data_IF_480996399615
#
_entry.id   IF_480996399615
#
_cell.length_a   1.000
_cell.length_b   1.000
_cell.length_c   1.000
_cell.angle_alpha   90.00
_cell.angle_beta   90.00
_cell.angle_gamma   90.00
#
_symmetry.space_group_name_H-M   'P 1'
#
loop_
_entity.id
_entity.type
_entity.pdbx_description
1 polymer ?
#
# COMPACT_ATOMS: atom_id res chain seq x y z
N UNK A 1 85.63 -39.63 14.88
CA UNK A 1 86.75 -40.29 15.79
C UNK A 1 86.84 -39.83 17.01
N UNK A 2 86.83 -40.73 17.88
CA UNK A 2 86.88 -41.27 19.53
C UNK A 2 86.27 -40.25 20.66
N UNK A 3 85.18 -41.59 21.38
CA UNK A 3 86.02 -41.31 22.76
C UNK A 3 84.70 -40.29 23.69
N UNK A 4 83.80 -41.07 24.55
CA UNK A 4 83.41 -41.68 25.28
C UNK A 4 83.58 -40.71 27.07
N UNK A 5 82.93 -41.41 27.69
CA UNK A 5 83.20 -40.78 29.30
C UNK A 5 83.24 -39.85 30.08
N UNK A 6 82.76 -39.39 31.47
CA UNK A 6 81.61 -40.12 32.69
C UNK A 6 81.36 -39.02 33.24
N UNK A 7 80.20 -39.03 34.13
CA UNK A 7 80.17 -39.14 35.33
C UNK A 7 80.19 -37.72 36.43
N UNK A 8 79.16 -37.64 36.99
CA UNK A 8 78.60 -36.97 38.15
C UNK A 8 78.70 -35.67 39.02
N UNK A 9 77.37 -35.19 39.45
CA UNK A 9 77.21 -35.31 40.66
C UNK A 9 77.10 -33.50 41.31
N UNK A 10 76.36 -33.36 41.64
CA UNK A 10 76.12 -32.21 42.86
C UNK A 10 75.75 -30.52 43.00
N UNK A 11 74.53 -30.09 43.49
CA UNK A 11 74.15 -29.01 43.63
C UNK A 11 72.91 -28.64 43.78
N UNK A 12 72.20 -28.52 45.01
CA UNK A 12 70.76 -28.65 44.78
C UNK A 12 70.94 -26.81 45.48
N UNK A 13 70.48 -26.25 44.76
CA UNK A 13 70.11 -24.61 45.34
C UNK A 13 69.46 -23.87 44.37
N UNK A 14 68.33 -23.08 44.64
CA UNK A 14 67.54 -21.90 43.51
C UNK A 14 66.17 -21.29 44.33
N UNK A 15 66.54 -20.79 44.94
CA UNK A 15 65.67 -19.92 45.45
C UNK A 15 64.60 -18.57 44.02
N UNK A 16 63.27 -19.07 44.74
CA UNK A 16 62.61 -18.01 43.69
C UNK A 16 61.40 -17.67 44.53
N UNK A 17 61.14 -16.54 45.60
CA UNK A 17 60.73 -14.95 44.52
C UNK A 17 59.57 -14.72 44.04
N UNK A 18 59.04 -14.66 44.72
CA UNK A 18 58.11 -13.20 43.42
C UNK A 18 56.59 -13.20 44.71
N UNK A 19 56.16 -11.96 45.33
CA UNK A 19 54.53 -11.75 45.75
C UNK A 19 54.06 -10.91 44.81
N UNK A 20 52.65 -11.11 44.74
CA UNK A 20 51.59 -10.83 44.18
C UNK A 20 52.04 -10.17 42.73
N UNK A 21 51.00 -9.81 41.91
CA UNK A 21 49.74 -8.88 41.56
C UNK A 21 48.94 -9.59 39.86
N UNK A 22 47.38 -9.25 39.69
CA UNK A 22 47.04 -9.35 39.46
C UNK A 22 46.63 -9.55 37.53
N UNK A 23 46.19 -10.02 37.32
CA UNK A 23 44.94 -9.50 36.42
C UNK A 23 45.12 -10.98 34.71
N UNK A 24 43.52 -11.48 34.39
CA UNK A 24 42.95 -11.42 33.56
C UNK A 24 43.46 -12.69 32.67
N UNK A 25 42.41 -13.68 32.93
CA UNK A 25 42.52 -14.94 32.20
C UNK A 25 40.81 -15.24 32.10
N UNK A 26 39.85 -14.22 31.09
CA UNK A 26 39.03 -14.66 30.56
C UNK A 26 38.73 -13.71 29.19
N UNK A 27 39.61 -14.61 27.97
CA UNK A 27 39.29 -14.04 26.51
C UNK A 27 40.21 -15.38 25.80
N UNK A 28 39.64 -16.80 25.53
CA UNK A 28 39.97 -17.23 24.85
C UNK A 28 38.89 -18.78 23.95
N UNK A 29 37.74 -18.31 24.49
CA UNK A 29 36.43 -19.31 23.93
C UNK A 29 35.58 -18.75 23.00
N UNK A 30 35.36 -17.12 22.60
CA UNK A 30 34.61 -16.76 22.17
C UNK A 30 34.92 -16.01 20.96
N UNK A 31 36.02 -15.86 19.97
CA UNK A 31 36.38 -16.02 18.62
C UNK A 31 35.42 -16.50 17.65
N UNK A 32 35.68 -18.19 18.02
CA UNK A 32 34.40 -19.31 16.92
C UNK A 32 33.17 -19.05 16.94
N UNK A 33 32.60 -18.91 17.38
CA UNK A 33 31.63 -18.22 17.27
C UNK A 33 31.17 -16.73 16.24
N UNK A 34 32.00 -15.77 16.37
CA UNK A 34 31.87 -14.07 15.73
C UNK A 34 32.03 -14.56 14.39
N UNK A 35 32.82 -15.92 14.05
CA UNK A 35 33.14 -15.47 12.59
C UNK A 35 31.87 -16.25 11.60
N UNK A 36 31.12 -17.18 12.50
CA UNK A 36 30.15 -18.00 11.60
C UNK A 36 28.64 -17.00 11.67
N UNK A 37 28.90 -15.90 12.32
CA UNK A 37 27.27 -14.47 11.88
C UNK A 37 27.33 -13.88 11.61
N UNK A 38 28.84 -13.51 10.36
CA UNK A 38 29.01 -12.29 9.50
C UNK A 38 28.80 -13.35 8.08
N UNK A 39 28.72 -14.02 7.98
CA UNK A 39 29.20 -14.87 6.50
C UNK A 39 27.65 -14.76 6.23
N UNK A 40 26.70 -14.43 6.52
CA UNK A 40 25.32 -14.87 6.26
C UNK A 40 25.16 -13.13 5.53
N UNK A 41 25.38 -11.89 5.91
CA UNK A 41 25.05 -10.40 5.53
C UNK A 41 26.05 -10.37 4.67
N UNK A 42 26.68 -10.96 3.79
CA UNK A 42 27.53 -10.71 2.62
C UNK A 42 26.79 -11.49 1.40
N UNK A 43 25.14 -11.91 1.30
CA UNK A 43 24.37 -12.62 0.43
C UNK A 43 22.63 -12.24 0.55
N UNK A 44 22.87 -10.79 1.22
CA UNK A 44 21.77 -10.40 0.86
C UNK A 44 22.01 -9.51 -0.62
N UNK A 45 21.29 -10.08 -1.65
CA UNK A 45 21.14 -9.02 -2.97
C UNK A 45 21.19 -7.30 -2.44
N UNK A 46 21.71 -7.07 -2.97
CA UNK A 46 21.86 -5.35 -3.22
C UNK A 46 20.43 -4.80 -3.12
N UNK A 47 19.93 -4.32 -1.84
CA UNK A 47 18.50 -3.72 -2.55
C UNK A 47 18.70 -3.00 -3.39
N UNK A 48 17.63 -3.69 -4.98
CA UNK A 48 17.67 -3.12 -5.92
C UNK A 48 17.29 -1.25 -6.03
N UNK A 49 17.93 -0.65 -6.23
CA UNK A 49 17.26 1.27 -6.03
C UNK A 49 15.80 0.82 -6.49
N UNK A 50 14.68 1.52 -5.47
CA UNK A 50 13.20 1.62 -6.05
C UNK A 50 13.31 2.33 -7.36
N UNK A 51 12.38 1.68 -8.37
CA UNK A 51 11.87 2.69 -9.20
C UNK A 51 11.27 3.86 -8.79
N UNK A 52 11.72 5.26 -9.00
CA UNK A 52 10.81 6.38 -8.43
C UNK A 52 9.63 6.54 -10.04
N UNK A 53 8.70 6.89 -9.05
CA UNK A 53 7.15 7.14 -9.51
C UNK A 53 7.61 8.45 -10.39
N UNK A 54 8.51 9.27 -10.49
CA UNK A 54 8.99 10.29 -11.72
C UNK A 54 10.06 10.46 -11.45
N UNK A 55 10.80 10.76 -12.43
CA UNK A 55 11.98 11.68 -13.16
C UNK A 55 12.12 13.25 -12.17
N UNK A 56 12.81 13.62 -10.95
CA UNK A 56 12.84 14.54 -10.72
C UNK A 56 13.61 15.48 -11.38
N UNK A 57 13.14 16.56 -11.93
CA UNK A 57 13.72 17.77 -13.13
C UNK A 57 15.10 18.77 -12.27
N UNK A 58 15.72 19.41 -12.79
CA UNK A 58 16.73 20.29 -12.44
C UNK A 58 16.04 21.57 -11.98
N UNK A 59 15.17 22.13 -12.38
CA UNK A 59 13.89 23.02 -12.60
C UNK A 59 13.48 23.34 -11.19
N UNK A 60 13.04 21.73 -10.64
CA UNK A 60 11.99 21.79 -9.48
C UNK A 60 12.53 22.24 -8.48
N UNK A 61 11.87 22.92 -7.32
CA UNK A 61 12.29 23.65 -6.17
C UNK A 61 11.53 23.05 -5.02
N UNK A 62 12.38 22.14 -4.32
CA UNK A 62 12.08 21.96 -3.29
C UNK A 62 11.18 22.94 -2.46
N UNK A 63 9.95 22.68 -1.69
CA UNK A 63 9.17 23.70 -0.86
C UNK A 63 9.36 23.22 0.66
N UNK A 64 9.29 21.87 0.31
CA UNK A 64 8.92 21.61 2.11
C UNK A 64 9.92 20.21 1.89
N UNK A 65 9.90 19.44 3.20
CA UNK A 65 10.26 18.18 3.25
C UNK A 65 9.77 17.56 4.95
N UNK A 66 9.08 16.57 4.45
CA UNK A 66 8.56 16.31 6.09
C UNK A 66 9.27 14.22 5.57
N UNK A 67 9.50 14.09 7.38
CA UNK A 67 10.08 12.26 7.32
C UNK A 67 8.68 12.06 7.78
N UNK A 68 9.01 10.53 8.12
CA UNK A 68 7.59 9.76 8.41
C UNK A 68 7.53 9.68 10.04
N UNK A 69 8.46 10.12 11.10
CA UNK A 69 8.05 10.23 12.45
C UNK A 69 8.21 11.30 12.70
N UNK A 70 7.79 12.61 12.13
CA UNK A 70 7.33 13.99 11.75
C UNK A 70 5.48 13.73 11.64
N UNK A 71 5.47 12.80 10.46
CA UNK A 71 4.08 12.59 9.88
C UNK A 71 3.63 12.03 10.91
N UNK A 72 3.51 11.09 11.16
CA UNK A 72 3.16 10.28 12.47
C UNK A 72 2.85 10.50 13.74
N UNK A 73 3.51 12.00 14.13
CA UNK A 73 2.80 12.84 15.25
C UNK A 73 1.66 14.11 15.38
N UNK A 74 1.78 14.14 13.64
CA UNK A 74 0.21 14.78 12.81
C UNK A 74 -1.09 14.15 13.83
N UNK A 75 -2.00 15.53 14.03
CA UNK A 75 -3.46 15.17 14.49
C UNK A 75 -4.30 16.16 14.56
N UNK A 76 -5.33 15.98 13.96
CA UNK A 76 -6.44 16.87 13.76
C UNK A 76 -7.65 16.11 14.29
N UNK A 77 -7.97 16.15 15.46
CA UNK A 77 -9.12 15.73 15.96
C UNK A 77 -10.30 16.53 15.97
N UNK A 78 -11.61 15.90 16.20
CA UNK A 78 -12.78 16.04 15.95
C UNK A 78 -13.38 16.70 14.64
N UNK A 79 -12.49 16.14 13.75
CA UNK A 79 -13.35 15.81 11.96
C UNK A 79 -14.43 15.57 12.49
N UNK A 80 -15.43 16.36 11.84
CA UNK A 80 -16.93 15.69 12.12
C UNK A 80 -17.32 14.47 10.81
N UNK A 81 -18.63 13.38 10.46
CA UNK A 81 -18.77 12.59 9.46
C UNK A 81 -19.02 13.88 8.49
N UNK A 82 -19.14 13.28 7.18
CA UNK A 82 -18.84 14.09 5.84
C UNK A 82 -20.20 14.33 5.45
N UNK A 83 -20.71 15.62 4.90
CA UNK A 83 -22.37 15.78 4.94
C UNK A 83 -22.14 15.39 2.98
N UNK A 84 -23.31 14.32 2.44
CA UNK A 84 -23.72 13.67 1.03
C UNK A 84 -23.75 15.24 0.80
N UNK A 85 -23.55 15.83 -0.37
CA UNK A 85 -23.75 16.57 -1.44
C UNK A 85 -24.87 16.41 -2.74
N UNK A 86 -23.71 15.18 -2.99
CA UNK A 86 -24.28 14.74 -4.77
C UNK A 86 -24.19 12.78 -4.47
N UNK A 87 -25.01 11.88 -4.37
CA UNK A 87 -25.22 11.04 -4.42
C UNK A 87 -25.39 10.53 -5.97
N UNK A 88 -24.42 9.44 -6.76
CA UNK A 88 -24.69 9.51 -8.29
C UNK A 88 -23.98 7.77 -8.42
N UNK A 89 -25.05 7.24 -9.29
CA UNK A 89 -24.47 5.75 -9.76
C UNK A 89 -25.67 4.77 -9.65
N UNK A 90 -25.13 3.39 -9.47
CA UNK A 90 -25.95 2.42 -9.35
C UNK A 90 -25.07 1.11 -8.64
N UNK A 91 -25.78 0.81 -8.16
CA UNK A 91 -25.00 -0.61 -6.99
C UNK A 91 -26.14 -1.69 -7.49
N UNK A 92 -24.97 -2.44 -8.10
CA UNK A 92 -25.60 -4.13 -7.57
C UNK A 92 -25.77 -4.48 -6.27
N UNK A 93 -26.77 -5.73 -5.85
CA UNK A 93 -26.80 -5.98 -4.59
C UNK A 93 -25.64 -7.57 -4.18
N UNK A 94 -25.11 -7.38 -3.00
CA UNK A 94 -23.98 -8.25 -2.87
C UNK A 94 -24.89 -9.84 -2.58
N UNK A 95 -24.28 -11.24 -3.29
CA UNK A 95 -24.53 -12.41 -3.30
C UNK A 95 -24.21 -12.54 -1.89
N UNK A 96 -24.91 -12.57 -1.14
CA UNK A 96 -24.77 -13.47 0.22
C UNK A 96 -24.39 -15.11 0.26
N UNK A 97 -24.32 -15.85 -0.83
CA UNK A 97 -24.02 -16.96 -1.62
C UNK A 97 -22.69 -17.17 -1.52
N UNK A 98 -21.93 -16.09 -1.81
CA UNK A 98 -20.30 -16.20 -1.43
C UNK A 98 -20.16 -16.35 -0.05
N UNK A 99 -20.46 -15.58 0.83
CA UNK A 99 -20.18 -15.86 2.08
C UNK A 99 -19.86 -17.61 2.90
N UNK A 100 -20.68 -18.35 2.15
CA UNK A 100 -20.86 -19.86 2.62
C UNK A 100 -19.19 -20.06 1.61
N UNK A 101 -18.41 -19.64 1.04
CA UNK A 101 -17.75 -19.56 0.00
C UNK A 101 -16.32 -20.31 1.05
N UNK A 102 -15.69 -21.31 1.23
CA UNK A 102 -14.58 -21.86 1.64
C UNK A 102 -13.17 -22.75 1.12
N UNK A 103 -12.36 -23.08 1.98
CA UNK A 103 -11.19 -23.48 1.51
C UNK A 103 -11.32 -24.77 0.72
N UNK A 104 -12.48 -25.89 1.41
CA UNK A 104 -13.34 -26.78 1.01
C UNK A 104 -14.03 -27.06 -0.24
N UNK A 105 -14.75 -25.68 -0.06
CA UNK A 105 -15.65 -25.65 -1.14
C UNK A 105 -15.42 -24.19 -2.06
N UNK A 106 -14.07 -24.26 -2.61
CA UNK A 106 -13.79 -22.51 -3.40
C UNK A 106 -14.86 -22.53 -5.01
N UNK A 107 -15.15 -21.44 -5.11
CA UNK A 107 -15.44 -21.03 -6.37
C UNK A 107 -14.25 -20.57 -7.75
N UNK A 108 -14.34 -21.11 -8.58
CA UNK A 108 -13.10 -20.46 -9.40
C UNK A 108 -13.72 -19.24 -10.22
N UNK A 109 -12.32 -18.21 -9.89
CA UNK A 109 -12.51 -16.53 -10.51
C UNK A 109 -12.98 -16.35 -11.67
N UNK A 110 -14.15 -15.95 -12.23
CA UNK A 110 -14.28 -15.63 -13.26
C UNK A 110 -13.73 -14.17 -13.74
N UNK A 111 -13.70 -13.97 -15.24
CA UNK A 111 -13.34 -12.88 -16.23
C UNK A 111 -14.28 -11.86 -16.32
N UNK A 112 -14.20 -10.78 -16.06
CA UNK A 112 -15.82 -10.13 -16.00
C UNK A 112 -15.53 -9.02 -16.81
N UNK A 113 -16.11 -9.02 -18.27
CA UNK A 113 -15.72 -7.66 -19.09
C UNK A 113 -16.87 -6.56 -18.10
N UNK A 114 -15.97 -5.33 -17.69
CA UNK A 114 -17.07 -4.38 -17.54
C UNK A 114 -16.02 -3.48 -17.12
N UNK A 115 -16.65 -1.83 -17.31
CA UNK A 115 -15.34 -1.01 -17.63
C UNK A 115 -15.50 0.22 -15.97
N UNK A 116 -14.15 0.13 -16.09
CA UNK A 116 -13.98 0.57 -14.77
C UNK A 116 -13.53 1.94 -14.91
N UNK A 117 -14.11 3.02 -14.92
CA UNK A 117 -13.16 4.27 -15.09
C UNK A 117 -12.33 4.77 -13.11
N UNK A 118 -11.11 5.79 -14.13
CA UNK A 118 -10.06 5.87 -12.86
C UNK A 118 -10.05 7.19 -13.53
N UNK A 119 -11.13 8.13 -13.05
CA UNK A 119 -11.28 9.56 -13.67
C UNK A 119 -10.49 10.27 -12.20
N UNK A 120 -9.44 11.30 -12.37
CA UNK A 120 -9.16 12.31 -12.04
C UNK A 120 -10.02 13.10 -11.26
N UNK A 121 -9.28 14.18 -10.72
CA UNK A 121 -10.22 15.32 -9.73
C UNK A 121 -10.56 16.30 -10.78
N UNK A 122 -9.70 16.64 -11.80
CA UNK A 122 -10.21 17.59 -12.82
C UNK A 122 -10.96 17.48 -14.18
N UNK A 123 -10.78 16.14 -13.78
CA UNK A 123 -11.75 15.76 -15.53
C UNK A 123 -13.17 15.32 -14.97
N UNK A 124 -13.45 15.14 -13.76
CA UNK A 124 -14.59 15.01 -12.79
C UNK A 124 -16.01 15.85 -13.37
N UNK A 125 -16.78 15.83 -13.70
CA UNK A 125 -17.27 17.21 -13.93
C UNK A 125 -18.45 17.70 -13.18
N UNK A 126 -18.80 16.50 -11.86
CA UNK A 126 -19.23 16.89 -10.99
C UNK A 126 -18.33 17.83 -10.37
N UNK A 127 -16.87 17.05 -9.56
CA UNK A 127 -16.24 17.76 -9.19
C UNK A 127 -16.32 19.33 -9.42
N UNK A 128 -15.51 19.77 -11.37
CA UNK A 128 -15.68 21.04 -11.56
C UNK A 128 -16.93 21.78 -11.80
N UNK A 129 -18.07 21.29 -11.40
CA UNK A 129 -19.84 21.61 -10.87
C UNK A 129 -19.66 22.59 -9.50
N UNK A 130 -19.08 21.43 -8.49
CA UNK A 130 -19.31 21.79 -7.20
C UNK A 130 -17.68 22.82 -6.76
N UNK A 131 -16.90 22.80 -7.92
CA UNK A 131 -16.07 23.85 -7.47
C UNK A 131 -16.18 25.16 -7.78
N UNK A 132 -17.28 25.35 -8.28
CA UNK A 132 -17.82 26.93 -8.49
C UNK A 132 -18.82 27.25 -7.09
N UNK A 133 -18.98 26.40 -6.79
CA UNK A 133 -20.26 26.52 -5.41
C UNK A 133 -20.09 26.10 -3.75
N UNK A 134 -19.32 25.42 -3.82
CA UNK A 134 -18.73 24.39 -2.08
C UNK A 134 -17.32 24.06 -2.29
N UNK A 135 -16.68 24.43 -1.41
CA UNK A 135 -15.52 24.00 -1.29
C UNK A 135 -14.31 24.63 -1.56
N UNK A 136 -12.93 24.33 -1.40
CA UNK A 136 -11.71 24.94 -1.37
C UNK A 136 -10.48 23.60 -1.80
N UNK A 137 -10.88 22.79 -1.29
CA UNK A 137 -9.72 21.52 -1.50
C UNK A 137 -10.73 20.30 -2.10
N UNK A 138 -10.45 19.92 -3.32
CA UNK A 138 -10.82 19.02 -4.06
C UNK A 138 -10.14 17.44 -4.57
N UNK A 139 -10.30 16.11 -3.47
CA UNK A 139 -9.74 14.92 -4.20
C UNK A 139 -10.64 13.91 -4.06
N UNK A 140 -9.89 12.73 -4.72
CA UNK A 140 -10.45 11.67 -4.64
C UNK A 140 -10.17 10.32 -3.65
N UNK A 141 -11.20 9.93 -3.45
CA UNK A 141 -10.85 8.84 -1.90
C UNK A 141 -9.84 7.96 -2.15
N UNK A 142 -9.41 7.67 -3.57
CA UNK A 142 -8.14 7.18 -3.96
C UNK A 142 -6.51 8.16 -3.69
N UNK A 143 -6.50 9.49 -3.83
CA UNK A 143 -5.76 9.81 -3.74
C UNK A 143 -5.55 10.59 -2.02
N UNK A 144 -6.95 10.69 -1.26
CA UNK A 144 -6.63 10.98 -0.05
C UNK A 144 -6.27 9.68 0.92
N UNK A 145 -6.76 8.39 0.25
CA UNK A 145 -6.05 7.64 0.74
C UNK A 145 -4.81 7.03 0.88
N UNK A 146 -4.10 7.52 -0.25
CA UNK A 146 -2.92 7.64 0.01
C UNK A 146 -2.24 8.66 1.02
N UNK A 147 -2.45 9.80 0.65
CA UNK A 147 -1.92 10.86 1.39
C UNK A 147 -2.33 10.37 2.93
N UNK A 148 -3.33 10.15 3.73
CA UNK A 148 -3.82 9.47 4.90
C UNK A 148 -2.70 8.37 5.44
N UNK A 149 -2.20 7.67 4.55
CA UNK A 149 -1.59 6.10 4.24
C UNK A 149 -0.14 6.31 4.45
N UNK A 150 0.14 7.44 3.97
CA UNK A 150 1.77 7.88 3.20
C UNK A 150 2.77 6.96 4.35
N UNK A 151 2.71 7.12 5.59
CA UNK A 151 3.92 7.06 6.37
C UNK A 151 3.54 4.80 6.50
N UNK A 152 3.06 4.22 6.05
CA UNK A 152 3.11 3.06 5.47
C UNK A 152 3.83 2.68 4.01
N UNK A 153 4.05 3.58 3.57
CA UNK A 153 4.30 3.48 1.85
C UNK A 153 5.79 3.17 1.39
N UNK A 154 6.45 2.37 1.00
CA UNK A 154 7.24 1.81 1.06
C UNK A 154 7.61 1.92 -1.10
N UNK A 155 6.63 1.73 -1.50
CA UNK A 155 6.90 2.11 -3.03
C UNK A 155 6.65 3.83 -3.05
N UNK A 156 7.70 4.41 -4.35
CA UNK A 156 7.40 5.57 -4.76
C UNK A 156 5.89 5.60 -5.41
N UNK A 157 5.14 7.10 -4.75
CA UNK A 157 4.03 7.29 -5.42
C UNK A 157 4.59 8.95 -5.38
N UNK A 158 3.60 9.42 -6.17
CA UNK A 158 3.49 11.30 -6.24
C UNK A 158 1.71 11.64 -6.36
N UNK A 159 1.50 12.80 -6.11
CA UNK A 159 0.34 13.31 -6.08
C UNK A 159 0.91 14.75 -6.52
N UNK A 160 -0.20 15.35 -8.19
CA UNK A 160 -0.04 16.62 -8.31
C UNK A 160 -0.94 17.68 -7.54
N UNK A 161 -0.52 18.43 -7.16
CA UNK A 161 -1.30 19.46 -6.74
C UNK A 161 -1.89 21.14 -7.49
N UNK A 162 -2.56 21.41 -7.82
CA UNK A 162 -2.99 22.61 -8.77
C UNK A 162 -4.11 23.56 -7.80
N UNK A 163 -2.90 24.33 -7.77
CA UNK A 163 -3.60 25.47 -6.90
C UNK A 163 -3.87 26.60 -7.66
N UNK A 164 -5.58 26.92 -8.36
CA UNK A 164 -6.11 27.71 -8.99
C UNK A 164 -6.67 28.73 -7.64
N UNK A 165 -6.55 30.28 -7.61
CA UNK A 165 -7.04 31.51 -6.91
C UNK A 165 -6.50 30.52 -5.66
N UNK A 166 -7.89 30.62 -4.85
CA UNK A 166 -7.86 30.24 -3.42
C UNK A 166 -8.26 28.64 -3.30
N UNK A 167 -8.04 28.01 -4.63
CA UNK A 167 -9.01 26.26 -4.33
C UNK A 167 -7.29 25.55 -4.74
N UNK A 168 -7.80 24.11 -4.08
CA UNK A 168 -6.46 23.45 -4.57
C UNK A 168 -7.48 22.09 -5.10
N UNK A 169 -6.56 21.39 -6.12
CA UNK A 169 -7.00 20.01 -6.38
C UNK A 169 -5.88 19.22 -6.69
N UNK A 170 -6.24 18.35 -5.94
CA UNK A 170 -5.30 17.32 -5.57
C UNK A 170 -5.86 15.60 -7.21
N UNK A 171 -4.89 15.74 -8.09
CA UNK A 171 -4.72 14.98 -8.93
C UNK A 171 -3.58 13.69 -9.13
N UNK A 172 -4.07 12.58 -9.58
CA UNK A 172 -3.60 11.78 -9.86
C UNK A 172 -2.54 11.91 -11.56
N UNK A 173 -1.48 11.54 -12.01
CA UNK A 173 -1.16 11.50 -13.42
C UNK A 173 -1.79 9.78 -13.79
N UNK A 174 -2.40 10.70 -14.96
CA UNK A 174 -2.99 9.39 -16.02
C UNK A 174 -2.16 8.14 -16.38
N UNK A 175 -0.72 8.49 -16.54
CA UNK A 175 0.51 7.88 -17.25
C UNK A 175 1.32 6.75 -15.89
N UNK A 176 0.78 6.69 -15.15
CA UNK A 176 0.93 6.11 -13.56
C UNK A 176 0.79 4.75 -13.37
N UNK A 177 1.12 4.29 -12.28
CA UNK A 177 0.91 3.11 -11.90
C UNK A 177 -0.05 3.22 -10.38
N UNK A 178 -0.31 4.16 -10.52
CA UNK A 178 -0.91 5.01 -9.21
C UNK A 178 -2.34 4.23 -9.19
N UNK A 179 -3.19 3.26 -9.58
CA UNK A 179 -3.99 2.50 -9.29
C UNK A 179 -4.18 1.23 -9.54
N UNK A 180 -2.58 0.89 -9.71
CA UNK A 180 -1.89 -0.54 -9.58
C UNK A 180 -2.15 -1.09 -7.73
N UNK A 181 -2.94 -2.13 -7.71
CA UNK A 181 -2.39 -2.85 -6.26
C UNK A 181 -1.27 -3.29 -6.10
N UNK A 182 -0.24 -2.73 -5.06
CA UNK A 182 1.04 -3.57 -4.47
C UNK A 182 1.11 -4.50 -4.12
N UNK A 183 1.73 -5.51 -4.18
CA UNK A 183 1.52 -6.77 -3.32
C UNK A 183 2.67 -7.20 -2.85
N UNK A 184 2.87 -7.84 -1.91
CA UNK A 184 3.85 -7.93 -0.92
C UNK A 184 4.81 -6.32 -0.64
N UNK A 185 3.95 -5.27 -0.12
CA UNK A 185 4.87 -3.84 -0.53
C UNK A 185 6.17 -3.69 0.75
N UNK A 186 4.89 -4.21 2.24
CA UNK A 186 5.69 -3.75 3.29
C UNK A 186 6.28 -5.42 4.10
N UNK A 187 6.76 -6.39 3.02
CA UNK A 187 7.13 -7.39 3.21
C UNK A 187 8.81 -7.27 3.98
N UNK A 188 8.97 -8.04 4.52
CA UNK A 188 11.07 -8.23 5.02
C UNK A 188 11.79 -8.66 3.81
N UNK A 189 11.37 -9.06 2.78
CA UNK A 189 11.76 -8.95 1.56
C UNK A 189 10.22 -9.33 0.40
N UNK A 190 10.53 -7.60 -0.16
CA UNK A 190 9.23 -7.11 -1.10
C UNK A 190 10.12 -8.22 -2.36
N UNK A 191 8.83 -8.73 -3.53
CA UNK A 191 9.07 -9.28 -4.97
C UNK A 191 10.69 -8.03 -5.41
N UNK A 192 11.97 -8.71 -5.81
CA UNK A 192 12.76 -7.97 -6.77
C UNK A 192 12.93 -8.77 -8.29
N UNK A 193 11.79 -9.99 -8.40
CA UNK A 193 11.84 -10.38 -9.57
C UNK A 193 12.08 -9.73 -10.65
N UNK A 194 13.12 -9.73 -12.29
CA UNK A 194 13.26 -9.10 -13.19
C UNK A 194 11.47 -8.80 -14.32
N UNK A 195 12.09 -7.61 -14.54
CA UNK A 195 10.41 -7.71 -15.57
C UNK A 195 9.79 -8.24 -16.00
N UNK A 196 10.55 -9.74 -17.06
CA UNK A 196 10.02 -10.69 -17.86
C UNK A 196 10.03 -11.56 -16.74
N UNK A 197 9.63 -11.75 -15.53
CA UNK A 197 9.33 -12.75 -14.55
C UNK A 197 7.97 -12.97 -14.06
N UNK A 198 7.18 -13.86 -13.81
CA UNK A 198 5.92 -13.60 -13.78
C UNK A 198 5.80 -12.56 -12.35
N UNK A 199 6.49 -12.91 -11.47
CA UNK A 199 6.98 -12.76 -9.97
C UNK A 199 7.36 -11.21 -9.88
N UNK A 200 7.41 -10.45 -10.89
CA UNK A 200 8.19 -8.88 -10.87
C UNK A 200 7.35 -8.19 -10.23
N UNK A 201 7.13 -7.21 -9.01
CA UNK A 201 6.45 -6.39 -8.95
C UNK A 201 5.48 -5.87 -9.62
N UNK A 202 5.59 -5.42 -11.08
CA UNK A 202 4.53 -4.61 -11.89
C UNK A 202 3.60 -5.64 -12.15
N UNK A 203 4.07 -7.10 -12.45
CA UNK A 203 3.61 -8.38 -12.88
C UNK A 203 2.42 -8.70 -11.51
N UNK A 204 2.98 -8.75 -10.90
CA UNK A 204 2.53 -8.59 -9.68
C UNK A 204 1.10 -7.76 -9.10
N UNK A 205 1.58 -6.80 -9.26
CA UNK A 205 0.37 -5.44 -9.60
C UNK A 205 -0.71 -5.38 -10.10
N UNK A 206 -0.29 -5.67 -11.27
CA UNK A 206 -1.72 -6.06 -12.69
C UNK A 206 -2.33 -7.58 -12.34
N UNK A 207 -1.70 -8.67 -11.99
CA UNK A 207 -2.61 -9.47 -11.54
C UNK A 207 -3.85 -9.46 -10.29
N UNK A 208 -2.88 -8.68 -9.13
CA UNK A 208 -3.48 -8.27 -8.06
C UNK A 208 -5.12 -7.32 -8.26
N UNK A 209 -4.38 -6.27 -9.16
CA UNK A 209 -5.69 -5.12 -9.58
C UNK A 209 -6.62 -5.46 -10.41
N UNK A 210 -6.39 -6.83 -11.46
CA UNK A 210 -7.33 -7.86 -12.37
C UNK A 210 -8.14 -8.48 -11.17
N UNK A 211 -7.74 -9.34 -10.31
CA UNK A 211 -7.96 -9.81 -9.55
C UNK A 211 -9.04 -8.71 -8.59
N UNK A 212 -8.68 -8.12 -8.48
CA UNK A 212 -9.90 -7.34 -7.47
C UNK A 212 -11.36 -6.77 -8.30
N UNK A 213 -10.56 -6.41 -9.73
CA UNK A 213 -12.01 -6.00 -10.39
C UNK A 213 -12.66 -6.98 -10.73
N UNK A 214 -12.10 -8.41 -11.11
CA UNK A 214 -12.88 -9.26 -11.11
C UNK A 214 -13.83 -9.38 -10.16
N UNK A 215 -13.24 -9.73 -9.23
CA UNK A 215 -14.00 -10.33 -7.59
C UNK A 215 -14.64 -9.47 -7.26
N UNK A 216 -14.50 -8.30 -7.35
CA UNK A 216 -15.89 -7.12 -7.19
C UNK A 216 -16.62 -6.81 -7.58
N UNK A 217 -17.17 -7.70 -9.27
CA UNK A 217 -18.20 -7.95 -9.84
C UNK A 217 -19.03 -9.16 -9.84
N UNK A 218 -18.23 -10.44 -9.56
CA UNK A 218 -18.37 -11.49 -9.47
C UNK A 218 -19.23 -12.06 -8.24
N UNK A 219 -18.95 -11.40 -6.98
CA UNK A 219 -19.55 -11.55 -6.02
C UNK A 219 -20.87 -10.95 -5.88
N UNK A 220 -21.59 -10.21 -6.79
CA UNK A 220 -22.89 -9.49 -7.03
C UNK A 220 -23.52 -10.17 -7.78
N UNK A 221 -25.10 -9.68 -7.92
CA UNK A 221 -26.12 -10.13 -8.39
C UNK A 221 -26.49 -9.81 -9.84
N UNK A 222 -25.50 -10.20 -10.88
CA UNK A 222 -25.52 -9.70 -11.78
C UNK A 222 -26.81 -10.20 -12.83
N UNK A 223 -27.89 -9.16 -13.41
CA UNK A 223 -28.99 -9.37 -14.41
C UNK A 223 -30.25 -9.00 -13.59
N UNK A 224 -29.70 -8.94 -12.41
CA UNK A 224 -30.85 -8.04 -11.15
C UNK A 224 -30.70 -6.79 -11.25
N UNK A 225 -32.59 -6.23 -11.08
CA UNK A 225 -32.33 -4.64 -10.94
C UNK A 225 -31.36 -3.87 -9.71
N UNK A 226 -30.72 -3.33 -10.04
CA UNK A 226 -29.64 -2.02 -9.28
C UNK A 226 -30.75 -1.40 -8.52
N UNK A 227 -29.88 -0.69 -7.04
CA UNK A 227 -30.16 0.37 -6.16
C UNK A 227 -29.62 1.62 -7.43
N UNK A 228 -30.48 2.55 -8.12
CA UNK A 228 -30.08 3.32 -8.48
C UNK A 228 -29.98 4.88 -7.06
N UNK A 229 -29.40 5.20 -7.29
CA UNK A 229 -29.27 6.78 -6.64
C UNK A 229 -29.88 7.76 -7.53
N UNK A 230 -30.19 9.31 -7.31
CA UNK A 230 -31.01 9.98 -7.58
C UNK A 230 -30.14 10.46 -9.48
N UNK A 231 -28.95 10.91 -8.92
CA UNK A 231 -28.11 11.06 -10.34
C UNK A 231 -27.51 9.94 -10.98
N UNK A 232 -27.28 9.96 -12.27
CA UNK A 232 -26.83 8.58 -12.76
C UNK A 232 -25.05 8.54 -12.66
N UNK A 233 -24.23 8.13 -13.58
CA UNK A 233 -23.07 7.37 -13.03
C UNK A 233 -22.50 8.93 -14.55
N UNK A 234 -21.86 9.94 -14.16
CA UNK A 234 -21.00 10.61 -14.48
C UNK A 234 -20.14 10.41 -15.23
N UNK A 235 -19.52 9.73 -15.57
CA UNK A 235 -18.74 9.26 -16.59
C UNK A 235 -18.87 8.10 -17.77
N UNK A 236 -20.48 8.16 -18.09
CA UNK A 236 -21.23 7.28 -19.03
C UNK A 236 -22.18 7.80 -19.67
N UNK A 237 -22.23 7.65 -20.79
CA UNK A 237 -23.70 7.77 -21.59
C UNK A 237 -24.72 6.65 -21.25
N UNK A 238 -26.06 6.90 -21.65
CA UNK A 238 -27.25 6.11 -21.61
C UNK A 238 -27.16 4.65 -21.70
N UNK A 239 -26.31 4.86 -23.29
CA UNK A 239 -25.73 3.29 -24.15
C UNK A 239 -24.66 2.53 -23.54
N UNK A 240 -24.32 3.25 -22.44
CA UNK A 240 -23.18 2.08 -21.59
C UNK A 240 -23.54 2.00 -20.60
N UNK A 241 -24.78 2.11 -19.83
CA UNK A 241 -25.19 1.84 -18.30
C UNK A 241 -25.46 0.04 -18.13
N UNK A 242 -25.48 -0.49 -19.12
CA UNK A 242 -24.82 -2.12 -19.20
C UNK A 242 -23.73 -2.56 -19.33
N UNK A 243 -22.84 -2.12 -19.27
CA UNK A 243 -21.01 -2.39 -19.33
C UNK A 243 -20.60 -1.66 -18.61
N UNK A 244 -20.92 -0.84 -17.36
CA UNK A 244 -19.89 -0.44 -16.54
C UNK A 244 -20.63 -1.35 -15.18
N UNK A 245 -19.36 -0.75 -14.37
CA UNK A 245 -18.77 -1.93 -13.53
C UNK A 245 -19.94 -1.18 -12.49
N UNK A 246 -20.53 -2.09 -11.02
CA UNK A 246 -20.92 -1.66 -10.54
C UNK A 246 -20.50 -0.77 -9.21
N UNK A 247 -20.87 0.75 -9.79
CA UNK A 247 -19.93 1.65 -8.58
C UNK A 247 -21.22 2.99 -8.67
N UNK A 248 -21.20 3.47 -7.66
CA UNK A 248 -21.72 4.78 -7.30
C UNK A 248 -20.62 5.39 -6.53
N UNK A 249 -21.20 6.65 -7.03
CA UNK A 249 -20.51 7.71 -6.19
C UNK A 249 -20.82 8.65 -5.27
N UNK A 250 -20.30 9.06 -3.80
CA UNK A 250 -20.82 9.62 -3.35
C UNK A 250 -19.58 10.82 -3.09
N UNK A 251 -20.19 12.70 -3.41
CA UNK A 251 -19.54 14.21 -3.12
C UNK A 251 -19.91 14.32 -1.93
N UNK A 252 -19.22 13.98 -0.62
CA UNK A 252 -19.15 14.90 0.62
C UNK A 252 -18.35 15.48 0.73
N UNK A 253 -18.64 16.58 1.69
CA UNK A 253 -17.99 17.52 2.49
C UNK A 253 -17.36 17.64 3.87
N UNK A 254 -16.85 17.92 4.19
CA UNK A 254 -16.14 18.35 5.58
C UNK A 254 -15.31 19.54 5.35
N UNK A 255 -15.38 19.58 6.89
CA UNK A 255 -15.05 20.84 7.69
C UNK A 255 -13.81 20.46 8.24
N UNK A 256 -12.56 21.11 8.06
CA UNK A 256 -11.59 20.85 8.50
C UNK A 256 -10.70 21.82 9.32
N UNK A 257 -11.70 22.53 9.68
CA UNK A 257 -10.90 24.12 10.26
C UNK A 257 -10.02 24.67 9.64
N UNK A 258 -9.55 25.77 10.16
CA UNK A 258 -8.81 26.79 9.59
C UNK A 258 -9.58 27.42 7.91
N UNK A 259 -10.52 27.35 7.98
CA UNK A 259 -11.39 27.44 6.78
C UNK A 259 -11.17 27.12 5.44
N UNK A 260 -10.61 25.34 5.77
CA UNK A 260 -10.38 24.34 4.94
C UNK A 260 -12.17 23.62 4.63
N UNK A 261 -12.33 23.40 3.25
CA UNK A 261 -13.72 22.76 3.60
C UNK A 261 -13.17 22.07 2.07
N UNK A 262 -12.79 20.97 2.61
CA UNK A 262 -12.80 19.56 1.47
C UNK A 262 -14.08 19.14 0.95
N UNK A 263 -14.03 18.79 -0.21
CA UNK A 263 -15.04 17.98 -0.91
C UNK A 263 -13.95 16.87 -1.59
N UNK A 264 -15.01 15.44 -1.55
CA UNK A 264 -14.15 14.52 -2.01
C UNK A 264 -15.39 13.37 -2.64
N UNK A 265 -14.88 13.23 -3.76
CA UNK A 265 -15.31 11.83 -4.28
C UNK A 265 -14.98 10.32 -3.88
N UNK A 266 -16.42 10.16 -2.70
CA UNK A 266 -16.27 8.29 -2.25
C UNK A 266 -16.83 7.80 -3.14
N UNK A 267 -16.85 6.38 -3.00
CA UNK A 267 -17.02 5.57 -3.86
C UNK A 267 -17.67 4.34 -2.96
N UNK A 268 -18.69 3.30 -3.64
CA UNK A 268 -18.85 2.47 -2.91
C UNK A 268 -19.47 1.30 -3.79
N UNK A 269 -19.34 0.08 -3.72
CA UNK A 269 -18.92 -1.07 -4.57
C UNK A 269 -20.53 -2.19 -4.42
N UNK A 270 -20.95 -2.01 -3.79
CA UNK A 270 -22.27 -2.76 -3.90
C UNK A 270 -23.42 -2.53 -2.55
N UNK A 271 -24.58 -2.88 -3.04
CA UNK A 271 -25.45 -2.82 -1.52
C UNK A 271 -25.73 -4.42 -1.19
N UNK A 272 -26.31 -4.08 0.07
CA UNK A 272 -26.63 -5.32 1.08
C UNK A 272 -28.13 -5.10 1.60
N UNK A 273 -29.36 -5.74 1.45
CA UNK A 273 -30.19 -5.54 2.33
C UNK A 273 -30.28 -6.52 3.64
N UNK A 274 -30.48 -5.69 5.09
CA UNK A 274 -30.19 -6.39 6.27
C UNK A 274 -31.62 -6.69 6.30
N UNK A 275 -32.17 -7.64 7.48
CA UNK A 275 -33.26 -8.51 7.80
C UNK A 275 -34.17 -6.98 8.17
N UNK A 276 -33.84 -5.75 9.23
CA UNK A 276 -34.73 -4.99 9.59
C UNK A 276 -35.08 -4.08 8.30
N UNK A 277 -35.22 -4.29 6.60
CA UNK A 277 -35.18 -3.86 5.85
C UNK A 277 -34.22 -2.44 5.00
N UNK A 278 -33.03 -2.00 6.57
CA UNK A 278 -32.30 -0.94 6.02
C UNK A 278 -31.16 -1.26 4.95
N UNK A 279 -30.72 -0.84 4.20
CA UNK A 279 -29.65 -1.31 3.43
C UNK A 279 -28.34 -0.19 3.76
N UNK A 280 -27.51 -1.50 3.63
CA UNK A 280 -26.24 -1.17 3.85
C UNK A 280 -25.41 -0.78 2.48
N UNK A 281 -23.86 -0.38 2.27
CA UNK A 281 -23.26 0.06 1.47
C UNK A 281 -21.84 -0.51 1.80
N UNK A 282 -21.22 -1.21 0.78
CA UNK A 282 -20.19 -1.92 0.69
C UNK A 282 -19.15 -1.15 -0.27
N UNK A 283 -17.88 -1.38 0.74
CA UNK A 283 -17.11 -1.43 -0.02
C UNK A 283 -16.09 -2.70 -0.27
N UNK A 284 -16.13 -3.47 -1.46
CA UNK A 284 -15.39 -4.95 -2.19
C UNK A 284 -13.83 -4.67 -2.41
N UNK A 285 -12.85 -5.41 -1.43
CA UNK A 285 -11.76 -5.60 -2.26
C UNK A 285 -11.88 -6.86 -2.03
N UNK A 286 -10.26 -7.17 -2.89
CA UNK A 286 -9.48 -8.83 -2.75
C UNK A 286 -8.63 -8.47 -2.54
N UNK A 287 -7.83 -9.58 -1.23
CA UNK A 287 -6.90 -10.04 -0.86
C UNK A 287 -6.36 -11.26 -1.98
N UNK A 288 -5.09 -11.08 -2.40
CA UNK A 288 -4.23 -12.43 -3.33
C UNK A 288 -3.26 -13.17 -2.46
N UNK A 289 -3.29 -14.16 -2.52
CA UNK A 289 -1.95 -15.06 -2.82
C UNK A 289 -1.91 -15.84 -3.79
N UNK A 290 0.01 -15.73 -4.43
CA UNK A 290 0.44 -15.78 -5.20
C UNK A 290 1.56 -17.28 -4.90
N UNK A 291 2.65 -16.81 -4.11
CA UNK A 291 3.50 -17.97 -3.68
C UNK A 291 3.63 -18.23 -2.70
N UNK A 292 3.00 -18.64 -1.67
CA UNK A 292 3.02 -18.70 0.12
C UNK A 292 4.85 -18.96 0.10
N UNK A 293 5.72 -19.93 -0.44
CA UNK A 293 6.80 -20.29 0.02
C UNK A 293 7.87 -19.05 -0.41
N UNK A 294 7.47 -17.85 -0.92
CA UNK A 294 8.76 -17.03 -1.83
C UNK A 294 8.08 -15.75 -0.75
N UNK A 295 6.91 -15.52 -0.76
CA UNK A 295 6.06 -14.25 -0.29
C UNK A 295 6.45 -13.73 1.33
N UNK A 296 6.84 -14.73 2.23
CA UNK A 296 7.87 -14.65 3.57
C UNK A 296 6.73 -14.78 4.28
#
# INVERSE_FOLDING_TARGET
RFRQNQRNMRGRGGQRGGYNDRKGQVGTRNKWNKQMGMRNQKNQPPIKNRDASVTVRPDWVTIEEMDFPRLAKLSLPNVKDGEDIICCGSLEYYDKAYDRVNVKSEKPLQRIDRIFHTVTTTDDPIIRKLSKTVGNVYATDAILATLMCCTRSNYSWDIVIEKIGDKLFFDKRDNTEFDLLTVNETSVEPPQDDSNSLNSPRNLALEATFINHNFSQQVLKTGEPRYKFDDPNPFISEEEEGEVASVAYRYRKWDLDNGVVLVSRCEHDAVLPTPGGELQFLTIKALNEWDSKLSG
#
